data_IF_412009373165
#
_entry.id   IF_412009373165
#
_cell.length_a   1.000
_cell.length_b   1.000
_cell.length_c   1.000
_cell.angle_alpha   90.00
_cell.angle_beta   90.00
_cell.angle_gamma   90.00
#
_symmetry.space_group_name_H-M   'P 1'
#
loop_
_entity.id
_entity.type
_entity.pdbx_description
1 polymer ?
#
# COMPACT_ATOMS: atom_id res chain seq x y z
N UNK A 1 5.17 -19.27 -2.34
CA UNK A 1 5.20 -18.04 -2.78
C UNK A 1 5.06 -17.07 -1.63
N UNK A 2 5.64 -16.45 -1.35
CA UNK A 2 5.06 -15.63 0.33
C UNK A 2 5.20 -14.14 -0.08
N UNK A 3 3.91 -13.93 -0.51
CA UNK A 3 3.47 -12.53 -0.90
C UNK A 3 2.51 -11.66 0.15
N UNK A 4 3.59 -10.82 0.41
CA UNK A 4 2.78 -9.85 2.16
C UNK A 4 2.76 -8.87 1.20
N UNK A 5 1.78 -8.49 0.21
CA UNK A 5 1.03 -6.95 0.39
C UNK A 5 0.22 -6.95 0.64
N UNK A 6 0.36 -6.26 1.79
CA UNK A 6 0.07 -5.14 2.76
C UNK A 6 -0.70 -4.16 1.90
N UNK A 7 -2.06 -4.58 1.37
CA UNK A 7 -3.08 -3.62 0.53
C UNK A 7 -3.54 -2.70 1.97
N UNK A 8 -4.01 -1.40 2.06
CA UNK A 8 -5.12 -1.12 2.58
C UNK A 8 -6.36 -0.77 1.79
N UNK A 9 -7.71 -1.04 1.98
CA UNK A 9 -8.69 -0.92 1.38
C UNK A 9 -9.71 -0.18 2.63
N UNK A 10 -10.72 0.95 1.90
CA UNK A 10 -12.03 1.13 2.21
C UNK A 10 -12.43 1.20 1.16
N UNK A 11 -14.06 0.32 1.96
CA UNK A 11 -15.13 0.55 1.47
C UNK A 11 -16.11 1.67 1.15
N UNK A 12 -16.70 2.23 0.58
CA UNK A 12 -17.60 3.75 1.01
C UNK A 12 -18.78 3.43 0.10
N UNK A 13 -19.47 4.27 0.78
CA UNK A 13 -20.67 4.02 -0.29
C UNK A 13 -20.89 5.49 -0.53
N UNK A 14 -21.37 5.89 -1.60
CA UNK A 14 -21.81 7.56 -1.98
C UNK A 14 -23.08 7.59 -2.40
N UNK A 15 -23.92 8.53 -2.91
CA UNK A 15 -25.06 9.20 -3.48
C UNK A 15 -24.35 9.34 -4.85
N UNK A 16 -25.49 9.26 -5.79
CA UNK A 16 -25.12 9.96 -7.48
C UNK A 16 -24.50 11.89 -6.78
N UNK A 17 -23.17 11.61 -7.42
CA UNK A 17 -22.77 13.14 -7.44
C UNK A 17 -21.73 13.33 -6.03
N UNK A 18 -21.71 12.38 -4.86
CA UNK A 18 -21.32 12.65 -3.69
C UNK A 18 -19.95 12.44 -3.81
N UNK A 19 -18.81 13.07 -3.46
CA UNK A 19 -17.58 13.05 -3.15
C UNK A 19 -16.94 12.79 -1.57
N UNK A 20 -16.00 12.16 -1.45
CA UNK A 20 -15.65 11.85 -0.11
C UNK A 20 -14.16 12.10 0.01
N UNK A 21 -13.73 12.59 1.49
CA UNK A 21 -11.92 12.21 1.67
C UNK A 21 -11.92 11.11 2.19
N UNK A 22 -10.71 10.03 1.76
CA UNK A 22 -10.59 8.72 2.95
C UNK A 22 -9.13 9.15 3.00
N UNK A 23 -8.98 9.35 4.12
CA UNK A 23 -7.54 8.99 5.04
C UNK A 23 -7.03 7.39 4.83
N UNK A 24 -5.80 6.86 4.47
CA UNK A 24 -5.32 5.52 4.72
C UNK A 24 -3.93 5.85 4.91
N UNK A 25 -4.24 5.22 6.76
CA UNK A 25 -2.72 5.14 6.97
C UNK A 25 -2.06 4.19 6.55
N UNK A 26 -0.78 4.24 5.98
CA UNK A 26 0.24 3.02 5.81
C UNK A 26 1.50 2.79 7.19
N UNK A 27 1.78 2.14 7.53
CA UNK A 27 2.70 1.86 8.24
C UNK A 27 4.29 1.37 7.79
N UNK A 28 5.00 1.59 8.32
CA UNK A 28 6.63 1.14 7.88
C UNK A 28 6.70 -0.02 7.76
N UNK A 29 5.66 -0.63 8.63
CA UNK A 29 5.80 -2.33 8.08
C UNK A 29 5.06 -2.96 6.90
N UNK A 30 4.20 -1.80 6.49
CA UNK A 30 3.40 -1.91 4.72
C UNK A 30 4.71 -2.54 3.93
N UNK A 31 5.96 -2.09 4.39
CA UNK A 31 7.02 -1.97 3.25
C UNK A 31 8.35 -3.28 3.52
N UNK A 32 7.91 -4.07 4.65
CA UNK A 32 8.81 -4.80 5.43
C UNK A 32 8.56 -6.54 4.45
N UNK A 33 9.82 -6.44 3.90
CA UNK A 33 9.60 -8.35 3.77
C UNK A 33 10.08 -9.38 4.25
N UNK A 34 9.56 -10.81 4.85
CA UNK A 34 10.62 -11.70 5.80
C UNK A 34 11.41 -12.04 5.05
N UNK A 35 12.69 -12.15 6.03
CA UNK A 35 13.98 -12.33 5.64
C UNK A 35 14.06 -13.81 6.34
N UNK A 36 14.14 -14.49 5.43
CA UNK A 36 14.23 -16.15 5.96
C UNK A 36 15.63 -16.45 6.25
N UNK A 37 16.55 -15.85 6.32
CA UNK A 37 18.01 -16.63 7.02
C UNK A 37 18.22 -15.73 8.43
N UNK A 38 17.57 -14.66 8.55
CA UNK A 38 17.17 -14.02 10.05
C UNK A 38 16.16 -14.84 10.53
N UNK A 39 15.50 -15.27 9.79
CA UNK A 39 13.97 -15.34 10.40
C UNK A 39 13.30 -14.49 11.00
N UNK A 40 12.95 -13.02 10.43
CA UNK A 40 12.88 -11.76 10.88
C UNK A 40 11.96 -10.75 9.96
N UNK A 41 11.68 -9.49 9.96
CA UNK A 41 11.30 -8.53 8.98
C UNK A 41 11.84 -7.72 9.02
N UNK A 42 12.63 -7.47 7.74
CA UNK A 42 13.16 -6.10 7.22
C UNK A 42 12.64 -5.35 6.38
N UNK A 43 12.89 -3.78 6.53
CA UNK A 43 12.70 -2.83 5.84
C UNK A 43 13.87 -2.74 5.24
N UNK A 44 13.94 -2.04 4.04
CA UNK A 44 15.12 -1.33 3.25
C UNK A 44 14.56 -0.64 2.55
N UNK A 45 15.56 0.82 3.32
CA UNK A 45 15.29 1.93 2.48
C UNK A 45 15.26 2.18 0.88
N UNK A 46 14.94 3.04 0.42
CA UNK A 46 14.50 2.74 -1.07
C UNK A 46 13.05 3.35 -2.09
N UNK A 47 13.05 3.37 -2.70
CA UNK A 47 11.85 4.12 -3.50
C UNK A 47 11.23 2.83 -3.81
N UNK A 48 9.89 2.97 -3.18
CA UNK A 48 8.92 2.51 -3.44
C UNK A 48 7.42 3.28 -4.18
N UNK A 49 6.64 2.69 -4.75
CA UNK A 49 5.90 3.14 -5.91
C UNK A 49 4.07 2.68 -5.10
N UNK A 50 3.17 3.37 -4.85
CA UNK A 50 1.94 3.33 -4.06
C UNK A 50 1.51 3.63 -5.28
N UNK A 51 0.58 2.35 -5.25
CA UNK A 51 -0.40 2.75 -6.77
C UNK A 51 -1.67 2.27 -6.32
N UNK A 52 -2.76 3.36 -6.44
CA UNK A 52 -4.16 3.69 -6.03
C UNK A 52 -5.12 3.52 -6.82
N UNK A 53 -5.98 2.73 -6.60
CA UNK A 53 -7.00 1.86 -7.56
C UNK A 53 -8.14 1.61 -6.99
N UNK A 54 -9.30 1.37 -7.94
CA UNK A 54 -10.67 0.57 -7.74
C UNK A 54 -10.11 -0.83 -7.50
N UNK A 55 -9.22 -1.36 -8.14
CA UNK A 55 -8.74 -2.67 -8.47
C UNK A 55 -7.51 -2.59 -8.63
N UNK A 56 -7.04 -3.67 -8.29
CA UNK A 56 -5.33 -3.98 -8.71
C UNK A 56 -5.08 -3.87 -10.16
N UNK A 57 -6.26 -4.35 -10.85
CA UNK A 57 -5.77 -4.35 -12.50
C UNK A 57 -6.37 -2.65 -13.06
N UNK A 58 -7.12 -1.99 -11.84
CA UNK A 58 -7.54 -0.95 -12.27
C UNK A 58 -6.80 0.61 -11.49
N UNK A 59 -5.77 0.69 -11.48
CA UNK A 59 -4.75 1.65 -10.88
C UNK A 59 -4.58 3.21 -11.57
N UNK A 60 -5.38 4.39 -11.26
CA UNK A 60 -5.46 5.63 -11.33
C UNK A 60 -4.47 6.70 -11.09
N UNK A 61 -3.88 5.97 -9.75
CA UNK A 61 -2.46 7.31 -9.41
C UNK A 61 -1.81 5.86 -9.05
N UNK A 62 -0.44 6.69 -9.14
CA UNK A 62 0.83 5.98 -8.95
C UNK A 62 1.74 7.53 -8.02
N UNK A 63 2.40 7.26 -7.20
CA UNK A 63 3.23 8.02 -6.40
C UNK A 63 4.49 7.57 -5.75
N UNK A 64 5.23 7.94 -6.61
CA UNK A 64 6.68 7.37 -5.47
C UNK A 64 6.73 8.13 -4.69
N UNK A 65 7.19 7.23 -3.66
CA UNK A 65 7.44 7.16 -1.88
C UNK A 65 9.15 7.01 -1.62
N UNK A 66 9.77 7.46 -0.95
CA UNK A 66 11.34 7.01 -0.50
C UNK A 66 11.31 6.69 1.26
N UNK A 67 11.77 5.70 1.19
CA UNK A 67 12.19 5.35 3.16
C UNK A 67 13.41 5.65 3.09
N UNK A 68 13.93 6.16 4.00
CA UNK A 68 15.15 6.70 4.51
C UNK A 68 15.73 5.19 5.55
#
# INVERSE_FOLDING_TARGET
>A
MVTLATSVLAKVSLNSGESTELTLSLDSSAFAFYDPEKSEWKIEPGVFTLNVGSSSSDIRLKLPITIN
#
